data_IF_450289552767
#
_entry.id   IF_450289552767
#
_cell.length_a   1.000
_cell.length_b   1.000
_cell.length_c   1.000
_cell.angle_alpha   90.00
_cell.angle_beta   90.00
_cell.angle_gamma   90.00
#
_symmetry.space_group_name_H-M   'P 1'
#
loop_
_entity.id
_entity.type
_entity.pdbx_description
1 polymer ?
#
# COMPACT_ATOMS: atom_id res chain seq x y z
N UNK A 1 31.07 -8.93 11.80
CA UNK A 1 30.24 -7.82 12.02
C UNK A 1 29.24 -8.19 13.28
N UNK A 2 29.37 -6.89 13.56
CA UNK A 2 28.55 -7.22 14.72
C UNK A 2 26.81 -6.96 14.66
N UNK A 3 26.68 -7.97 15.56
CA UNK A 3 24.81 -8.09 14.91
C UNK A 3 24.21 -6.47 14.99
N UNK A 4 23.60 -6.28 13.80
CA UNK A 4 22.88 -5.14 14.06
C UNK A 4 21.63 -5.14 14.47
N UNK A 5 21.46 -4.85 15.95
CA UNK A 5 21.12 -4.67 17.34
C UNK A 5 19.06 -4.16 16.75
N UNK A 6 19.54 -3.34 15.89
CA UNK A 6 18.26 -2.24 15.56
C UNK A 6 17.59 -2.78 13.61
N UNK A 7 18.33 -4.21 13.78
CA UNK A 7 17.58 -5.02 12.26
C UNK A 7 15.72 -5.01 13.12
N UNK A 8 15.12 -5.06 11.26
CA UNK A 8 13.70 -4.83 11.50
C UNK A 8 13.71 -5.92 10.55
N UNK A 9 13.02 -6.98 10.90
CA UNK A 9 12.95 -8.69 10.19
C UNK A 9 11.44 -8.38 9.46
N UNK A 10 11.41 -8.27 8.28
CA UNK A 10 10.38 -8.07 6.77
C UNK A 10 10.09 -9.23 6.41
N UNK A 11 8.57 -9.64 6.64
CA UNK A 11 8.82 -10.54 5.43
C UNK A 11 7.15 -9.84 4.85
N UNK A 12 7.53 -10.62 3.30
CA UNK A 12 6.62 -10.00 1.89
C UNK A 12 5.65 -10.75 1.73
N UNK A 13 4.18 -10.64 1.69
CA UNK A 13 3.35 -11.81 0.83
C UNK A 13 2.92 -10.77 -0.27
N UNK A 14 2.89 -11.54 -1.43
CA UNK A 14 2.59 -11.53 -2.75
C UNK A 14 4.10 -10.55 -3.49
N UNK A 15 4.79 -11.23 -4.39
CA UNK A 15 5.93 -10.74 -4.80
C UNK A 15 6.11 -9.65 -5.88
N UNK A 16 4.94 -8.97 -5.99
CA UNK A 16 4.58 -8.27 -7.01
C UNK A 16 5.26 -6.98 -7.30
N UNK A 17 5.03 -5.68 -8.22
CA UNK A 17 5.86 -4.55 -8.42
C UNK A 17 5.78 -3.26 -7.23
N UNK A 18 5.00 -3.69 -5.81
CA UNK A 18 5.06 -2.97 -4.80
C UNK A 18 6.29 -3.43 -3.99
N UNK A 19 6.09 -4.69 -4.17
CA UNK A 19 7.60 -5.65 -3.27
C UNK A 19 9.11 -5.29 -4.10
N UNK A 20 8.48 -5.59 -5.20
CA UNK A 20 9.92 -4.67 -6.56
C UNK A 20 10.47 -2.81 -5.85
N UNK A 21 9.34 -2.53 -5.90
CA UNK A 21 9.47 -1.00 -5.33
C UNK A 21 10.37 -0.43 -3.95
N UNK A 22 9.89 -1.93 -2.63
CA UNK A 22 9.92 -1.61 -1.84
C UNK A 22 11.48 -2.12 -1.46
N UNK A 23 11.83 -3.60 -2.11
CA UNK A 23 12.99 -4.02 -1.98
C UNK A 23 14.12 -3.37 -2.42
N UNK A 24 14.18 -2.63 -3.87
CA UNK A 24 14.74 -2.01 -4.81
C UNK A 24 14.92 -0.42 -3.42
N UNK A 25 14.01 0.17 -3.22
CA UNK A 25 13.60 1.25 -2.39
C UNK A 25 14.65 1.34 -1.42
N UNK A 26 15.06 -0.04 -0.69
CA UNK A 26 15.56 -0.21 0.62
C UNK A 26 16.82 0.04 0.25
N UNK A 27 17.36 -0.88 -1.20
CA UNK A 27 18.61 -1.11 -1.44
C UNK A 27 19.09 0.22 -1.96
N UNK A 28 18.20 1.27 -2.48
CA UNK A 28 18.46 2.25 -2.86
C UNK A 28 19.20 4.15 -1.79
N UNK A 29 18.49 3.51 -1.01
CA UNK A 29 18.37 4.66 0.23
C UNK A 29 19.08 3.98 1.75
N UNK A 30 20.25 2.76 1.30
CA UNK A 30 20.69 2.03 2.25
C UNK A 30 21.71 2.81 3.22
N UNK A 31 22.39 3.85 2.07
CA UNK A 31 23.26 4.30 2.50
C UNK A 31 22.97 5.92 2.76
N UNK A 32 21.91 6.39 2.65
CA UNK A 32 21.45 7.84 2.68
C UNK A 32 22.14 8.67 4.31
N UNK A 33 21.97 9.83 3.86
CA UNK A 33 22.74 10.29 5.18
C UNK A 33 21.38 10.51 6.27
N UNK A 34 21.44 10.27 7.26
CA UNK A 34 20.37 10.15 8.60
C UNK A 34 19.79 11.77 8.70
N UNK A 35 20.81 12.52 7.99
CA UNK A 35 20.14 13.90 8.38
C UNK A 35 19.02 14.54 7.30
N UNK A 36 19.52 13.87 6.39
CA UNK A 36 19.30 14.14 4.94
C UNK A 36 17.30 13.99 4.50
N UNK A 37 16.32 14.93 3.98
CA UNK A 37 15.25 14.64 3.24
C UNK A 37 15.40 13.64 1.99
N UNK A 38 14.50 12.32 2.09
CA UNK A 38 14.91 11.76 1.08
C UNK A 38 12.91 12.12 0.46
N UNK A 39 12.82 12.54 -1.02
CA UNK A 39 11.52 12.40 -1.68
C UNK A 39 11.06 10.67 -1.08
N UNK A 40 9.80 10.88 -0.55
CA UNK A 40 8.61 9.77 -0.21
C UNK A 40 9.04 9.51 1.29
N UNK A 41 9.77 9.57 2.05
CA UNK A 41 10.06 9.15 2.99
C UNK A 41 9.63 10.54 4.05
N UNK A 42 9.05 9.94 5.53
CA UNK A 42 8.83 11.09 6.39
C UNK A 42 10.26 11.15 6.96
N UNK A 43 11.05 10.39 7.12
CA UNK A 43 12.88 10.56 7.62
C UNK A 43 13.45 9.58 7.53
N UNK A 44 14.72 9.76 6.91
CA UNK A 44 15.81 8.33 6.40
C UNK A 44 15.94 7.82 7.96
N UNK A 45 16.32 8.48 9.25
CA UNK A 45 16.02 7.66 10.37
C UNK A 45 14.41 7.83 10.97
N UNK A 46 13.97 6.92 11.85
CA UNK A 46 12.40 6.68 11.26
C UNK A 46 12.44 6.66 13.05
N UNK A 47 12.53 7.34 14.11
CA UNK A 47 13.03 7.09 15.15
C UNK A 47 14.34 6.46 15.65
N UNK A 48 14.84 5.10 15.99
CA UNK A 48 15.99 4.58 16.22
C UNK A 48 16.23 4.19 14.95
N UNK A 49 15.29 3.90 13.49
CA UNK A 49 15.80 3.27 12.68
C UNK A 49 15.16 3.60 11.43
N UNK A 50 17.07 3.75 10.79
CA UNK A 50 17.10 3.89 9.62
C UNK A 50 16.64 3.00 8.32
N UNK A 51 16.76 3.26 7.34
CA UNK A 51 16.35 2.82 5.82
C UNK A 51 16.50 1.15 6.16
N UNK A 52 18.19 1.18 5.90
CA UNK A 52 18.57 0.11 6.29
C UNK A 52 18.72 -1.19 7.27
N UNK A 53 18.16 -0.43 7.98
CA UNK A 53 17.95 -1.89 9.34
C UNK A 53 16.48 -2.05 9.02
N UNK A 54 16.16 -1.89 7.75
CA UNK A 54 14.86 -3.22 7.01
C UNK A 54 15.55 -4.45 6.29
N UNK A 55 15.38 -5.38 6.91
CA UNK A 55 16.16 -6.57 6.28
C UNK A 55 15.28 -7.48 5.93
N UNK A 56 14.91 -7.96 4.72
CA UNK A 56 13.81 -8.90 3.81
C UNK A 56 14.68 -10.28 4.61
N UNK A 57 13.68 -11.06 5.11
CA UNK A 57 14.05 -12.74 5.61
C UNK A 57 12.64 -14.00 5.26
N UNK A 58 12.11 -13.54 4.94
CA UNK A 58 10.75 -14.21 4.28
C UNK A 58 9.90 -13.54 3.15
N UNK A 59 9.66 -14.67 2.11
CA UNK A 59 8.53 -13.79 1.36
C UNK A 59 7.94 -15.15 0.97
N UNK A 60 6.98 -14.88 0.22
CA UNK A 60 5.25 -15.31 -0.10
C UNK A 60 4.96 -15.49 -1.56
N UNK A 61 4.38 -15.99 -2.44
CA UNK A 61 3.77 -15.81 -3.56
C UNK A 61 3.11 -17.34 -3.59
N UNK A 62 2.56 -17.49 -4.89
CA UNK A 62 1.88 -18.44 -5.69
C UNK A 62 2.07 -18.27 -6.99
N UNK A 63 2.83 -17.86 -7.56
CA UNK A 63 3.28 -18.07 -8.81
C UNK A 63 4.59 -18.89 -8.96
N UNK A 64 4.57 -19.68 -10.08
CA UNK A 64 5.87 -20.65 -10.62
C UNK A 64 6.90 -20.23 -10.81
N UNK A 65 6.85 -18.91 -11.18
CA UNK A 65 8.12 -18.12 -11.59
C UNK A 65 8.91 -17.27 -10.51
N UNK A 66 8.11 -17.63 -9.35
CA UNK A 66 8.56 -16.74 -8.39
C UNK A 66 8.76 -17.56 -6.81
N UNK A 67 8.13 -18.66 -6.76
CA UNK A 67 8.16 -19.54 -5.93
C UNK A 67 9.27 -20.15 -5.93
N UNK A 68 10.25 -20.21 -5.00
CA UNK A 68 11.78 -21.12 -5.09
C UNK A 68 12.78 -20.51 -5.61
N UNK A 69 12.35 -19.36 -6.09
CA UNK A 69 14.02 -18.07 -6.53
C UNK A 69 13.72 -17.46 -5.53
N UNK A 70 15.45 -16.89 -5.14
CA UNK A 70 15.60 -15.83 -4.50
C UNK A 70 15.10 -14.51 -4.53
N UNK A 71 14.77 -13.52 -3.75
CA UNK A 71 14.08 -12.65 -3.61
C UNK A 71 14.13 -11.60 -4.79
N UNK A 72 15.71 -11.76 -4.36
CA UNK A 72 16.29 -10.46 -5.23
C UNK A 72 16.02 -10.79 -7.25
N UNK A 73 15.54 -12.27 -7.53
CA UNK A 73 15.55 -12.58 -8.71
C UNK A 73 13.97 -12.43 -8.46
N UNK A 74 13.00 -12.76 -7.81
CA UNK A 74 11.67 -13.03 -7.71
C UNK A 74 11.15 -11.54 -8.11
N UNK A 75 11.30 -10.59 -7.62
CA UNK A 75 11.39 -9.36 -7.28
C UNK A 75 11.09 -8.52 -9.30
N UNK A 76 11.58 -9.28 -10.05
CA UNK A 76 11.85 -8.77 -10.97
C UNK A 76 11.45 -9.96 -12.32
N UNK A 77 10.53 -10.96 -11.37
CA UNK A 77 10.55 -12.08 -12.36
C UNK A 77 8.90 -12.51 -13.13
N UNK A 78 8.31 -12.59 -13.47
CA UNK A 78 6.76 -12.82 -14.34
C UNK A 78 6.21 -11.63 -14.90
N UNK A 79 5.08 -11.40 -14.18
CA UNK A 79 4.42 -10.07 -14.75
C UNK A 79 4.81 -8.72 -14.13
N UNK A 80 6.04 -8.75 -13.15
CA UNK A 80 6.40 -7.60 -12.30
C UNK A 80 7.35 -6.14 -13.60
N UNK A 81 7.07 -4.90 -13.73
CA UNK A 81 7.46 -4.57 -14.98
C UNK A 81 7.57 -3.10 -14.25
N UNK A 82 8.00 -2.73 -12.99
CA UNK A 82 8.20 -1.63 -12.25
C UNK A 82 9.41 -1.45 -12.55
N UNK A 83 9.62 0.28 -12.55
CA UNK A 83 10.99 0.83 -12.66
C UNK A 83 11.78 0.49 -12.15
N UNK A 84 12.82 -0.22 -12.91
CA UNK A 84 14.55 -0.31 -11.94
C UNK A 84 15.08 1.54 -11.34
N UNK A 85 15.50 0.88 -9.84
CA UNK A 85 15.92 1.89 -9.34
C UNK A 85 17.49 1.51 -8.95
N UNK A 86 17.69 0.37 -8.23
CA UNK A 86 18.45 -0.29 -7.82
C UNK A 86 18.94 -1.78 -8.33
N UNK A 87 20.36 -2.30 -8.30
CA UNK A 87 20.88 -2.94 -8.57
C UNK A 87 20.62 -4.08 -6.97
N UNK A 88 19.85 -5.27 -6.89
CA UNK A 88 19.73 -6.13 -5.76
C UNK A 88 20.42 -6.88 -5.38
N UNK A 89 21.21 -7.29 -4.76
CA UNK A 89 22.18 -8.63 -4.25
C UNK A 89 21.35 -9.08 -4.01
N UNK A 90 22.13 -10.88 -4.16
CA UNK A 90 21.62 -12.22 -3.61
C UNK A 90 20.76 -11.63 -2.48
N UNK A 91 19.84 -12.38 -1.57
CA UNK A 91 19.72 -11.99 -0.33
C UNK A 91 19.05 -13.05 0.70
N UNK A 92 19.22 -14.08 -0.26
CA UNK A 92 19.02 -15.59 0.00
C UNK A 92 17.95 -16.19 0.80
N UNK A 93 16.82 -15.55 0.24
CA UNK A 93 15.57 -15.03 0.95
C UNK A 93 14.67 -16.21 -0.36
N UNK A 94 14.67 -17.36 -0.48
CA UNK A 94 13.45 -18.30 -0.95
C UNK A 94 12.53 -18.26 -1.46
N UNK A 95 11.55 -17.51 -2.58
CA UNK A 95 10.56 -17.37 -2.07
C UNK A 95 9.10 -18.14 -1.73
N UNK A 96 8.48 -18.81 -0.83
CA UNK A 96 8.16 -19.76 -0.48
C UNK A 96 6.62 -19.87 -1.09
N UNK A 97 6.01 -20.99 -1.06
CA UNK A 97 4.83 -21.34 -1.68
C UNK A 97 3.68 -20.64 -0.12
N UNK A 98 3.15 -19.64 -0.72
CA UNK A 98 1.75 -19.02 0.63
C UNK A 98 0.59 -20.53 -0.10
N UNK A 99 -0.31 -19.85 1.14
CA UNK A 99 -1.79 -20.52 0.50
C UNK A 99 -2.86 -19.50 -0.45
N UNK A 100 -3.01 -19.95 -1.71
CA UNK A 100 -3.40 -19.52 -2.73
C UNK A 100 -4.86 -18.30 -2.52
N UNK A 101 -6.18 -19.38 -2.03
CA UNK A 101 -7.22 -18.77 -1.59
C UNK A 101 -7.98 -18.17 -2.91
N UNK A 102 -8.29 -17.02 -2.36
CA UNK A 102 -9.25 -15.50 -3.34
C UNK A 102 -7.88 -15.55 -3.84
N UNK A 103 -6.52 -15.60 -3.95
CA UNK A 103 -5.22 -14.61 -4.39
C UNK A 103 -5.70 -14.58 -5.41
N UNK A 104 -5.91 -15.13 -6.86
CA UNK A 104 -6.09 -15.71 -8.17
C UNK A 104 -7.41 -15.34 -8.81
N UNK A 105 -7.62 -13.83 -9.25
CA UNK A 105 -8.82 -13.46 -9.94
C UNK A 105 -8.84 -14.37 -11.30
N UNK A 106 -9.38 -13.98 -11.96
CA UNK A 106 -9.88 -14.92 -13.16
C UNK A 106 -8.80 -13.97 -14.30
N UNK A 107 -8.35 -13.15 -14.31
CA UNK A 107 -7.13 -12.35 -15.17
C UNK A 107 -5.79 -12.80 -14.84
N UNK A 108 -5.67 -13.23 -13.52
CA UNK A 108 -4.11 -13.41 -13.01
C UNK A 108 -4.02 -14.99 -13.33
N UNK A 109 -5.61 -15.95 -13.09
CA UNK A 109 -5.41 -17.22 -13.77
C UNK A 109 -4.97 -17.69 -15.30
N UNK A 110 -5.58 -16.44 -15.87
CA UNK A 110 -5.22 -16.22 -17.42
C UNK A 110 -3.78 -15.94 -17.64
N UNK A 111 -3.01 -15.77 -16.79
CA UNK A 111 -1.81 -14.66 -17.05
C UNK A 111 -0.43 -15.80 -16.65
N UNK A 112 -0.96 -16.17 -15.03
CA UNK A 112 0.48 -16.85 -14.31
C UNK A 112 0.14 -18.32 -14.31
N UNK A 113 1.00 -19.33 -14.09
CA UNK A 113 1.18 -20.32 -13.80
C UNK A 113 1.42 -20.58 -12.01
N UNK A 114 0.05 -21.18 -11.45
CA UNK A 114 0.14 -21.28 -10.09
C UNK A 114 1.53 -22.21 -9.90
N UNK A 115 2.63 -21.95 -8.87
CA UNK A 115 3.20 -22.47 -8.66
C UNK A 115 2.77 -24.26 -7.66
N UNK A 116 3.56 -25.29 -8.30
CA UNK A 116 3.02 -26.59 -7.99
C UNK A 116 3.92 -27.02 -6.53
N UNK A 117 3.23 -27.71 -5.32
CA UNK A 117 3.56 -28.13 -4.09
C UNK A 117 2.19 -27.65 -3.25
N UNK A 118 3.04 -28.29 -2.10
CA UNK A 118 1.46 -27.82 -0.98
C UNK A 118 2.44 -26.11 0.07
N UNK A 119 1.39 -25.34 0.17
CA UNK A 119 1.49 -24.38 0.86
C UNK A 119 2.22 -24.55 2.46
N UNK A 120 3.41 -23.63 2.34
CA UNK A 120 3.84 -23.93 3.94
C UNK A 120 3.00 -23.06 4.85
N UNK A 121 3.21 -23.56 6.42
CA UNK A 121 2.49 -23.48 7.34
C UNK A 121 3.03 -21.99 7.74
N UNK A 122 2.68 -20.98 7.32
CA UNK A 122 3.39 -19.49 7.11
C UNK A 122 3.33 -19.13 8.59
N UNK A 123 2.51 -19.57 10.06
CA UNK A 123 2.65 -18.99 10.63
C UNK A 123 3.79 -19.67 11.47
N UNK A 124 4.25 -21.02 11.15
CA UNK A 124 5.60 -21.17 11.81
C UNK A 124 6.60 -20.77 10.82
N UNK A 125 6.81 -20.91 9.56
CA UNK A 125 7.72 -20.05 8.87
C UNK A 125 8.07 -18.56 9.35
N UNK A 126 7.18 -17.85 9.48
CA UNK A 126 7.44 -16.74 10.30
C UNK A 126 8.08 -16.50 11.71
N UNK A 127 7.53 -17.50 12.62
CA UNK A 127 8.64 -17.87 13.37
C UNK A 127 9.43 -18.29 13.61
N UNK A 128 10.07 -19.22 12.20
CA UNK A 128 11.70 -19.62 11.94
C UNK A 128 11.95 -18.69 11.43
N UNK A 129 11.92 -17.95 10.77
CA UNK A 129 12.46 -16.52 9.94
C UNK A 129 12.20 -15.33 11.51
N UNK A 130 12.27 -15.64 12.60
CA UNK A 130 12.19 -14.45 13.64
C UNK A 130 11.34 -13.25 13.36
N UNK A 131 10.30 -13.04 12.18
CA UNK A 131 9.97 -12.17 11.79
C UNK A 131 9.31 -10.80 12.53
N UNK A 132 9.57 -9.69 12.44
CA UNK A 132 8.94 -8.89 13.41
C UNK A 132 7.82 -8.05 12.40
N UNK A 133 7.75 -7.92 11.27
CA UNK A 133 7.10 -7.34 10.46
C UNK A 133 6.82 -7.67 9.36
N UNK A 134 4.79 -8.65 8.82
CA UNK A 134 4.43 -8.98 7.57
C UNK A 134 4.26 -8.02 6.60
N UNK A 135 4.57 -8.03 5.65
CA UNK A 135 3.85 -6.55 4.50
C UNK A 135 2.72 -7.85 3.67
N UNK A 136 1.99 -7.27 3.67
CA UNK A 136 0.94 -7.82 2.56
C UNK A 136 0.48 -6.72 1.14
N UNK A 137 0.92 -7.38 0.22
CA UNK A 137 0.84 -6.90 -0.88
C UNK A 137 -0.30 -7.74 -2.28
N UNK A 138 -1.09 -8.57 -1.63
CA UNK A 138 -1.99 -9.53 -1.92
C UNK A 138 -2.60 -8.72 -3.30
N UNK A 139 -3.02 -8.98 -4.24
CA UNK A 139 -3.94 -8.44 -5.27
C UNK A 139 -5.64 -8.27 -4.51
N UNK A 140 -6.14 -7.18 -5.23
CA UNK A 140 -7.34 -6.52 -4.85
C UNK A 140 -8.32 -7.77 -4.85
N UNK A 141 -9.08 -7.72 -3.92
CA UNK A 141 -9.98 -8.54 -4.10
C UNK A 141 -10.05 -9.72 -3.17
N UNK A 142 -8.82 -10.24 -2.67
CA UNK A 142 -8.19 -11.20 -2.01
C UNK A 142 -8.47 -11.37 -0.41
N UNK A 143 -9.76 -11.62 0.60
CA UNK A 143 -10.46 -11.09 1.34
C UNK A 143 -9.85 -12.10 2.76
N UNK A 144 -10.25 -13.44 1.60
CA UNK A 144 -9.79 -14.82 2.50
C UNK A 144 -8.32 -14.68 3.05
N UNK A 145 -7.43 -14.55 1.82
CA UNK A 145 -6.14 -14.74 1.71
C UNK A 145 -5.67 -13.72 2.38
N UNK A 146 -6.20 -12.46 2.65
CA UNK A 146 -5.18 -11.16 3.39
C UNK A 146 -6.00 -11.43 4.69
N UNK A 147 -7.20 -11.87 5.11
CA UNK A 147 -7.26 -12.34 6.20
C UNK A 147 -6.80 -13.46 6.68
N UNK A 148 -6.32 -14.79 6.09
CA UNK A 148 -5.90 -16.04 6.74
C UNK A 148 -4.18 -15.31 7.04
N UNK A 149 -3.25 -14.42 5.76
CA UNK A 149 -2.12 -13.59 6.57
C UNK A 149 -2.19 -12.85 7.94
N UNK A 150 -3.35 -12.54 8.29
CA UNK A 150 -3.59 -11.83 9.63
C UNK A 150 -3.58 -12.57 10.75
N UNK A 151 -4.05 -13.58 10.56
CA UNK A 151 -4.39 -14.36 11.75
C UNK A 151 -2.79 -15.07 11.75
N UNK A 152 -2.05 -15.84 10.45
CA UNK A 152 -0.95 -16.27 10.50
C UNK A 152 0.13 -14.94 11.22
N UNK A 153 -0.30 -13.99 11.05
CA UNK A 153 0.96 -12.82 11.59
C UNK A 153 0.20 -12.77 13.33
N UNK A 154 -0.72 -12.49 13.86
CA UNK A 154 -1.50 -12.70 15.08
C UNK A 154 -0.87 -13.94 15.72
N UNK A 155 -1.03 -15.50 14.94
CA UNK A 155 -0.43 -16.41 15.58
C UNK A 155 1.02 -16.71 15.69
N UNK A 156 1.89 -15.65 15.37
CA UNK A 156 2.97 -16.02 15.03
C UNK A 156 3.83 -14.67 16.03
N UNK A 157 2.83 -13.14 15.94
CA UNK A 157 3.39 -12.43 17.31
C UNK A 157 3.73 -11.33 16.59
N UNK A 158 3.62 -11.43 15.16
CA UNK A 158 4.20 -10.05 14.12
C UNK A 158 3.51 -9.64 13.60
N UNK A 159 3.80 -8.12 13.93
CA UNK A 159 2.88 -7.14 13.54
C UNK A 159 2.77 -7.35 11.26
N UNK A 160 1.39 -6.55 11.87
CA UNK A 160 0.98 -6.67 10.32
C UNK A 160 0.59 -5.15 9.63
N UNK A 161 1.15 -5.10 8.77
CA UNK A 161 1.44 -4.11 7.62
C UNK A 161 0.17 -4.38 6.54
N UNK A 162 -1.32 -3.86 6.27
CA UNK A 162 -2.09 -4.07 4.85
C UNK A 162 -2.14 -3.24 4.18
N UNK A 163 -1.35 -3.30 3.16
CA UNK A 163 -1.43 -2.45 1.68
C UNK A 163 -2.64 -2.47 1.22
N UNK A 164 -3.58 -3.25 1.15
CA UNK A 164 -4.76 -3.82 0.63
C UNK A 164 -6.01 -2.87 0.62
N UNK A 165 -6.87 -2.93 0.07
CA UNK A 165 -8.04 -2.74 0.54
C UNK A 165 -9.25 -3.60 0.97
N UNK A 166 -9.02 -4.10 1.63
CA UNK A 166 -9.03 -5.06 2.93
C UNK A 166 -9.51 -4.59 4.08
N UNK A 167 -10.62 -5.05 4.63
CA UNK A 167 -10.63 -4.16 6.20
C UNK A 167 -10.58 -5.09 6.77
N UNK A 168 -8.92 -4.89 7.97
CA UNK A 168 -8.81 -5.39 8.50
C UNK A 168 -8.15 -4.36 9.65
N UNK A 169 -7.66 -3.66 9.87
CA UNK A 169 -7.36 -2.43 11.08
C UNK A 169 -8.31 -1.83 11.07
N UNK A 170 -9.58 -1.52 10.14
CA UNK A 170 -10.43 -0.96 10.34
C UNK A 170 -11.83 -1.22 10.42
N UNK A 171 -11.86 -2.74 10.51
CA UNK A 171 -12.59 -3.45 11.23
C UNK A 171 -12.57 -4.14 12.35
N UNK A 172 -13.86 -3.20 13.78
CA UNK A 172 -13.45 -4.05 14.68
C UNK A 172 -13.32 -4.98 15.18
N UNK A 173 -13.62 -5.54 14.47
CA UNK A 173 -13.44 -7.62 14.94
C UNK A 173 -11.74 -7.74 14.66
N UNK A 174 -11.75 -7.88 13.98
CA UNK A 174 -9.72 -7.70 13.45
C UNK A 174 -9.32 -6.49 14.66
N UNK A 175 -9.79 -5.44 14.28
CA UNK A 175 -8.94 -4.89 15.89
C UNK A 175 -8.42 -5.24 17.00
N UNK A 176 -9.32 -5.81 17.27
CA UNK A 176 -9.92 -6.53 18.98
C UNK A 176 -8.78 -7.71 18.32
N UNK A 177 -8.88 -8.61 17.63
CA UNK A 177 -7.70 -9.73 17.53
C UNK A 177 -6.66 -9.15 17.74
N UNK A 178 -6.07 -8.31 17.10
CA UNK A 178 -4.65 -7.57 17.07
C UNK A 178 -4.25 -7.49 18.07
N UNK A 179 -5.63 -6.39 19.03
CA UNK A 179 -5.04 -5.75 20.43
C UNK A 179 -5.18 -7.02 21.55
N UNK A 180 -6.29 -7.81 21.50
CA UNK A 180 -6.29 -9.32 22.65
C UNK A 180 -4.93 -9.91 22.24
N UNK A 181 -4.15 -10.22 21.28
CA UNK A 181 -2.81 -10.94 20.84
C UNK A 181 -1.65 -10.01 21.30
N UNK A 182 -1.98 -8.42 21.38
CA UNK A 182 -0.32 -7.46 21.77
C UNK A 182 -0.03 -7.60 20.95
N UNK A 183 -0.04 -7.65 19.67
CA UNK A 183 0.05 -7.33 18.01
C UNK A 183 -0.16 -6.06 17.22
N UNK A 184 0.89 -5.23 16.81
CA UNK A 184 0.42 -4.52 15.85
C UNK A 184 0.22 -4.56 14.78
N UNK A 185 -0.72 -3.36 14.29
CA UNK A 185 -1.64 -3.62 12.93
C UNK A 185 -1.38 -2.20 12.11
N UNK A 186 -0.76 -1.81 10.86
CA UNK A 186 -0.56 -0.72 10.31
C UNK A 186 -1.86 -0.83 9.18
N UNK A 187 -3.24 -0.10 8.73
CA UNK A 187 -4.04 -0.17 7.50
C UNK A 187 -4.78 0.44 7.81
N UNK A 188 -5.80 1.04 6.78
CA UNK A 188 -5.96 -0.53 5.62
C UNK A 188 -6.11 0.23 4.13
N UNK A 189 -5.56 0.08 2.85
CA UNK A 189 -4.94 0.35 1.95
C UNK A 189 -4.21 1.35 1.56
N UNK A 190 -2.79 1.13 1.81
CA UNK A 190 -1.51 2.15 1.38
C UNK A 190 -1.90 3.52 0.72
N UNK A 191 -1.44 4.54 1.25
CA UNK A 191 -1.85 6.10 0.47
C UNK A 191 -0.29 6.52 -0.83
N UNK A 192 -0.91 6.22 -1.53
CA UNK A 192 0.72 6.87 -2.44
C UNK A 192 0.64 8.61 -2.21
N UNK A 193 2.08 9.06 -2.45
CA UNK A 193 2.79 10.39 -2.20
C UNK A 193 2.10 11.52 -2.84
N UNK A 194 1.94 11.20 -4.28
CA UNK A 194 0.92 11.84 -4.83
C UNK A 194 -0.05 10.74 -6.03
N UNK A 195 -0.96 10.64 -5.57
CA UNK A 195 -1.73 9.88 -6.50
C UNK A 195 -3.03 10.63 -7.09
N UNK A 196 -4.27 10.17 -8.23
CA UNK A 196 -5.08 10.86 -8.83
C UNK A 196 -5.86 11.25 -7.70
N UNK A 197 -6.36 10.50 -6.62
CA UNK A 197 -7.29 10.90 -5.32
C UNK A 197 -6.97 12.15 -4.61
N UNK A 198 -5.81 12.22 -4.36
CA UNK A 198 -5.45 13.16 -3.13
C UNK A 198 -5.40 14.38 -4.52
N UNK A 199 -4.82 14.79 -5.74
CA UNK A 199 -4.53 15.56 -6.38
C UNK A 199 -6.35 16.05 -6.76
N UNK A 200 -6.80 15.43 -7.33
CA UNK A 200 -8.58 15.72 -7.33
C UNK A 200 -9.12 15.88 -6.14
N UNK A 201 -8.81 15.38 -4.66
CA UNK A 201 -9.39 16.04 -3.80
C UNK A 201 -8.40 17.48 -3.50
N UNK A 202 -7.36 18.02 -3.24
CA UNK A 202 -7.01 18.97 -3.25
C UNK A 202 -7.86 19.88 -4.42
N UNK A 203 -7.90 19.55 -5.63
CA UNK A 203 -8.16 20.85 -6.64
C UNK A 203 -10.29 20.93 -6.67
N UNK A 204 -10.35 19.84 -6.30
CA UNK A 204 -12.13 20.28 -5.42
C UNK A 204 -12.07 20.84 -4.56
N UNK A 205 -11.27 20.84 -3.61
CA UNK A 205 -11.39 21.73 -2.02
C UNK A 205 -10.82 22.95 -2.50
N UNK A 206 -9.76 23.23 -3.74
CA UNK A 206 -9.67 24.47 -3.89
C UNK A 206 -10.79 25.71 -4.59
N UNK A 207 -11.90 24.45 -5.37
CA UNK A 207 -12.82 25.01 -6.19
C UNK A 207 -14.08 25.72 -4.66
N UNK A 208 -14.19 24.79 -3.84
CA UNK A 208 -15.16 25.14 -3.14
C UNK A 208 -14.40 26.30 -1.74
N UNK A 209 -13.13 26.18 -1.87
CA UNK A 209 -12.77 27.01 -0.48
C UNK A 209 -12.76 28.85 -1.00
N UNK A 210 -12.59 28.73 -2.75
CA UNK A 210 -12.39 30.07 -3.45
C UNK A 210 -13.82 30.35 -4.23
N UNK A 211 -15.32 29.82 -3.37
CA UNK A 211 -16.86 29.65 -3.91
C UNK A 211 -17.07 29.75 -5.37
N UNK A 212 -16.31 28.38 -6.01
CA UNK A 212 -16.79 28.07 -7.43
C UNK A 212 -17.44 26.85 -7.32
N UNK A 213 -18.91 26.37 -7.24
CA UNK A 213 -19.55 25.71 -7.48
C UNK A 213 -19.03 24.30 -8.26
N UNK A 214 -18.46 23.24 -7.76
CA UNK A 214 -18.40 22.37 -8.50
C UNK A 214 -19.27 21.32 -9.07
N UNK A 215 -19.74 21.51 -10.39
CA UNK A 215 -20.83 20.49 -10.68
C UNK A 215 -20.91 19.31 -11.28
N UNK A 216 -19.52 18.74 -11.82
CA UNK A 216 -19.48 17.98 -12.72
C UNK A 216 -17.86 17.35 -12.31
N UNK A 217 -17.52 16.07 -12.38
CA UNK A 217 -16.52 15.53 -12.61
C UNK A 217 -15.96 14.32 -12.43
N UNK A 218 -14.98 13.91 -13.20
CA UNK A 218 -14.40 12.88 -13.52
C UNK A 218 -13.04 12.74 -13.61
N UNK A 219 -12.69 11.10 -13.16
CA UNK A 219 -11.44 10.71 -12.88
C UNK A 219 -10.91 9.33 -13.61
N UNK A 220 -10.24 9.36 -14.85
CA UNK A 220 -10.74 8.59 -15.43
C UNK A 220 -8.76 7.65 -15.34
N UNK A 221 -8.45 6.54 -14.78
CA UNK A 221 -6.96 5.91 -14.15
C UNK A 221 -6.90 4.43 -15.33
N UNK A 222 -5.55 4.77 -16.01
CA UNK A 222 -5.19 3.82 -17.31
C UNK A 222 -3.76 3.23 -16.76
N UNK A 223 -3.62 2.15 -16.43
CA UNK A 223 -2.33 1.33 -16.57
C UNK A 223 -1.86 0.08 -16.93
N UNK A 224 -0.76 -0.37 -16.60
CA UNK A 224 -0.25 -1.76 -17.57
C UNK A 224 0.19 -2.75 -16.93
N UNK A 225 -0.22 -2.93 -15.55
CA UNK A 225 0.72 -3.78 -14.38
C UNK A 225 -0.59 -4.82 -14.59
N UNK A 226 -0.55 -5.97 -13.51
CA UNK A 226 -1.26 -7.14 -12.77
C UNK A 226 -2.50 -6.38 -12.32
N UNK A 227 -2.44 -5.07 -11.31
CA UNK A 227 -2.92 -4.49 -10.32
C UNK A 227 -4.38 -3.95 -11.29
N UNK A 228 -3.82 -3.34 -12.55
CA UNK A 228 -5.01 -2.71 -13.31
C UNK A 228 -5.78 -3.67 -13.87
N UNK A 229 -4.81 -4.68 -14.87
CA UNK A 229 -5.53 -5.71 -15.33
C UNK A 229 -6.45 -6.79 -14.26
N UNK A 230 -6.49 -6.75 -13.46
CA UNK A 230 -6.97 -7.66 -12.23
C UNK A 230 -8.62 -6.78 -11.62
N UNK A 231 -7.88 -5.58 -11.93
CA UNK A 231 -8.78 -4.20 -11.45
C UNK A 231 -10.17 -3.92 -12.89
N UNK A 232 -9.88 -4.72 -13.49
CA UNK A 232 -10.76 -4.53 -14.84
C UNK A 232 -12.15 -5.51 -14.82
N UNK A 233 -11.71 -6.74 -13.59
CA UNK A 233 -12.84 -7.19 -12.94
C UNK A 233 -13.68 -7.25 -12.01
N UNK A 234 -15.07 -6.53 -12.51
CA UNK A 234 -16.00 -5.50 -12.16
C UNK A 234 -16.17 -6.12 -10.66
N UNK A 235 -16.36 -7.34 -10.93
CA UNK A 235 -16.50 -8.27 -9.36
C UNK A 235 -15.97 -8.41 -8.33
N UNK A 236 -14.56 -7.66 -8.90
CA UNK A 236 -13.70 -7.48 -7.13
C UNK A 236 -13.79 -5.68 -7.25
N UNK A 237 -14.44 -5.11 -7.58
CA UNK A 237 -14.54 -3.63 -7.47
C UNK A 237 -15.36 -3.07 -6.57
N UNK A 238 -16.31 -3.65 -6.29
CA UNK A 238 -17.62 -2.77 -6.16
C UNK A 238 -17.20 -1.78 -4.65
N UNK A 239 -16.50 -2.43 -3.73
CA UNK A 239 -16.11 -1.56 -2.50
C UNK A 239 -14.69 -1.10 -2.82
N UNK A 240 -14.04 -0.84 -3.77
CA UNK A 240 -13.24 0.37 -4.18
C UNK A 240 -13.88 1.18 -5.28
N UNK A 241 -14.80 0.92 -5.78
CA UNK A 241 -15.69 2.45 -6.81
C UNK A 241 -16.26 3.05 -5.66
N UNK A 242 -16.84 2.54 -4.38
CA UNK A 242 -17.14 3.18 -3.59
C UNK A 242 -16.27 4.08 -2.92
N UNK A 243 -15.50 3.26 -2.22
CA UNK A 243 -14.46 3.85 -1.20
C UNK A 243 -13.83 5.75 -2.41
N UNK A 244 -12.91 4.90 -3.29
CA UNK A 244 -12.66 6.27 -4.24
C UNK A 244 -13.74 7.59 -4.41
N UNK A 245 -14.88 6.90 -4.58
CA UNK A 245 -15.95 7.86 -5.02
C UNK A 245 -16.29 8.96 -3.80
N UNK A 246 -15.96 8.34 -2.98
CA UNK A 246 -16.07 8.86 -1.24
C UNK A 246 -15.10 9.41 -0.84
N UNK A 247 -13.90 9.08 -0.91
CA UNK A 247 -12.97 9.82 -0.90
C UNK A 247 -12.35 11.34 -1.15
N UNK A 248 -12.99 11.16 -2.49
CA UNK A 248 -13.06 12.99 -3.20
C UNK A 248 -14.47 13.67 -2.62
N UNK A 249 -15.39 12.76 -2.89
CA UNK A 249 -16.81 13.44 -2.34
C UNK A 249 -16.92 14.16 -0.86
N UNK A 250 -16.21 13.02 -0.22
CA UNK A 250 -16.38 13.83 1.30
C UNK A 250 -15.76 14.74 2.11
N UNK A 251 -15.01 15.61 1.03
CA UNK A 251 -14.44 16.83 1.34
C UNK A 251 -15.21 17.77 1.43
N UNK A 252 -15.96 17.38 0.47
CA UNK A 252 -17.61 18.89 -0.13
C UNK A 252 -18.50 18.91 0.46
N UNK A 253 -19.05 20.46 0.90
CA UNK A 253 -20.31 20.16 1.74
C UNK A 253 -21.32 20.28 0.61
N UNK A 254 -20.84 19.86 -0.70
CA UNK A 254 -22.42 19.71 -1.70
C UNK A 254 -22.53 18.40 -2.35
N UNK A 255 -23.70 17.99 -1.89
CA UNK A 255 -24.17 16.78 -2.51
C UNK A 255 -23.88 16.31 -3.97
N UNK A 256 -23.67 15.51 -4.52
CA UNK A 256 -23.48 15.26 -5.83
C UNK A 256 -24.16 14.13 -6.21
N UNK A 257 -25.37 14.48 -7.44
CA UNK A 257 -26.18 13.50 -8.05
C UNK A 257 -24.97 11.81 -8.80
N UNK A 258 -25.32 11.16 -8.51
CA UNK A 258 -24.48 9.66 -8.95
C UNK A 258 -23.93 9.65 -10.46
N UNK A 259 -24.73 10.77 -11.19
CA UNK A 259 -24.56 10.48 -12.42
C UNK A 259 -23.44 12.11 -12.81
N UNK A 260 -23.11 12.41 -12.11
CA UNK A 260 -22.40 13.99 -12.19
C UNK A 260 -20.99 13.50 -11.89
N UNK A 261 -20.84 12.98 -10.85
CA UNK A 261 -19.14 11.63 -10.37
C UNK A 261 -18.70 10.67 -11.27
N UNK A 262 -17.41 10.79 -12.00
CA UNK A 262 -17.05 8.92 -12.49
C UNK A 262 -15.94 9.07 -12.12
N UNK A 263 -15.61 7.92 -10.92
CA UNK A 263 -14.29 7.86 -10.85
C UNK A 263 -14.32 5.97 -10.60
N UNK A 264 -12.69 5.81 -11.28
CA UNK A 264 -12.62 4.46 -11.29
C UNK A 264 -11.38 4.24 -11.98
N UNK A 265 -10.62 2.71 -12.42
CA UNK A 265 -10.26 1.83 -13.54
C UNK A 265 -10.72 1.70 -15.06
N UNK A 266 -9.94 2.65 -15.89
CA UNK A 266 -10.51 2.65 -17.28
C UNK A 266 -10.19 1.88 -18.15
N UNK A 267 -9.45 1.74 -18.40
CA UNK A 267 -8.64 0.60 -19.11
C UNK A 267 -7.28 -0.43 -18.53
N UNK A 268 -7.12 -1.14 -19.42
CA UNK A 268 -5.68 -2.03 -19.08
C UNK A 268 -4.73 -1.62 -20.60
N UNK A 269 -3.49 -0.42 -20.56
CA UNK A 269 -2.83 -0.28 -21.56
C UNK A 269 -1.35 -0.51 -21.55
N UNK A 270 -1.15 -2.17 -21.89
CA UNK A 270 0.37 -2.72 -21.61
C UNK A 270 1.14 -1.85 -21.56
N UNK A 271 1.66 -1.19 -22.47
CA UNK A 271 3.16 -0.84 -22.71
C UNK A 271 3.41 0.43 -21.45
N UNK A 272 1.96 0.63 -20.74
CA UNK A 272 2.52 1.70 -19.56
C UNK A 272 3.13 0.94 -18.76
N UNK A 273 3.17 -0.73 -18.58
CA UNK A 273 3.88 -0.94 -17.46
C UNK A 273 3.25 -0.66 -16.26
N UNK A 274 4.41 -0.33 -15.12
CA UNK A 274 3.82 -0.19 -13.68
C UNK A 274 3.80 1.56 -13.64
N UNK A 275 3.89 2.23 -14.65
CA UNK A 275 2.81 3.65 -15.00
C UNK A 275 1.66 3.65 -14.90
N UNK A 276 0.89 4.58 -14.53
CA UNK A 276 -0.34 5.42 -14.07
C UNK A 276 -0.46 6.84 -14.70
N UNK A 277 -1.70 6.51 -15.70
CA UNK A 277 -2.00 8.14 -16.16
C UNK A 277 -3.46 8.41 -15.92
N UNK A 278 -3.92 9.02 -15.13
CA UNK A 278 -4.66 9.66 -14.35
C UNK A 278 -4.84 10.93 -15.46
N UNK A 279 -6.08 11.17 -15.82
CA UNK A 279 -7.05 11.88 -16.31
C UNK A 279 -8.22 12.33 -15.64
N UNK A 280 -8.08 13.94 -15.67
CA UNK A 280 -8.96 14.30 -14.33
C UNK A 280 -9.97 16.23 -15.26
N UNK A 281 -11.03 15.85 -15.22
CA UNK A 281 -11.71 17.19 -15.28
C UNK A 281 -13.05 17.20 -14.08
N UNK A 282 -13.08 18.58 -14.21
CA UNK A 282 -13.56 19.04 -12.86
C UNK A 282 -14.46 20.55 -13.51
N UNK A 283 -15.74 20.50 -13.88
CA UNK A 283 -16.55 21.32 -14.16
C UNK A 283 -17.28 22.15 -12.95
N UNK A 284 -16.99 23.32 -13.08
CA UNK A 284 -18.01 24.09 -12.30
C UNK A 284 -18.24 25.87 -13.04
N UNK A 285 -18.96 26.30 -11.64
CA UNK A 285 -19.61 27.91 -12.00
C UNK A 285 -18.73 28.70 -10.85
N UNK A 286 -18.21 30.07 -11.63
CA UNK A 286 -18.08 31.08 -10.56
C UNK A 286 -18.66 32.30 -10.57
N UNK A 287 -18.46 33.39 -10.64
CA UNK A 287 -19.09 34.77 -10.20
C UNK A 287 -19.81 34.69 -11.25
N UNK A 288 -21.22 35.05 -11.51
CA UNK A 288 -22.37 34.78 -12.24
C UNK A 288 -22.78 34.22 -13.29
N UNK A 289 -22.85 32.80 -12.81
CA UNK A 289 -22.75 31.48 -12.82
C UNK A 289 -22.03 31.15 -14.40
N UNK A 290 -20.80 31.56 -14.40
CA UNK A 290 -19.76 31.98 -15.72
C UNK A 290 -19.15 30.23 -15.55
N UNK A 291 -18.75 29.49 -16.57
CA UNK A 291 -18.00 28.38 -16.85
C UNK A 291 -16.52 28.52 -16.10
N UNK A 292 -16.62 27.84 -15.35
CA UNK A 292 -14.89 27.35 -15.50
C UNK A 292 -14.81 25.73 -15.04
N UNK A 293 -13.40 25.74 -15.61
CA UNK A 293 -13.23 24.09 -15.96
C UNK A 293 -11.61 24.13 -15.38
N UNK A 294 -11.69 23.18 -15.09
CA UNK A 294 -10.16 22.68 -15.12
C UNK A 294 -9.67 21.31 -15.35
N UNK A 295 -8.87 20.84 -16.36
CA UNK A 295 -8.41 19.23 -17.18
C UNK A 295 -7.03 19.62 -17.06
N UNK A 296 -6.57 18.18 -16.68
CA UNK A 296 -5.38 17.49 -15.72
C UNK A 296 -4.93 16.37 -16.46
N UNK A 297 -3.95 15.94 -16.63
CA UNK A 297 -2.99 14.79 -16.55
C UNK A 297 -1.86 14.46 -15.95
N UNK A 298 -1.51 12.91 -14.61
CA UNK A 298 -0.88 13.20 -13.90
C UNK A 298 -0.70 11.74 -14.46
N UNK A 299 0.91 12.05 -14.13
CA UNK A 299 1.80 11.02 -14.83
C UNK A 299 2.61 9.96 -13.53
N UNK A 300 2.37 9.09 -13.30
CA UNK A 300 3.35 8.35 -12.09
C UNK A 300 3.48 6.74 -12.40
N UNK A 301 5.03 6.46 -11.90
CA UNK A 301 5.03 5.02 -11.19
C UNK A 301 4.33 4.58 -10.26
N UNK A 302 3.33 3.75 -10.64
CA UNK A 302 2.46 3.50 -9.39
C UNK A 302 2.78 3.05 -8.15
N UNK A 303 3.60 1.91 -8.41
CA UNK A 303 4.14 1.27 -7.20
C UNK A 303 5.66 1.96 -6.85
N UNK A 304 6.10 2.31 -6.75
CA UNK A 304 7.34 3.54 -5.82
C UNK A 304 6.40 4.79 -5.59
N UNK A 305 5.69 5.04 -5.96
CA UNK A 305 4.89 6.10 -5.27
C UNK A 305 4.23 6.13 -3.94
N UNK A 306 4.22 4.19 -3.72
CA UNK A 306 3.88 3.83 -2.23
C UNK A 306 5.14 3.22 -1.75
N UNK A 307 6.07 2.81 -1.86
CA UNK A 307 7.01 2.10 -1.26
C UNK A 307 8.11 3.54 -0.25
N UNK A 308 8.24 4.29 -0.52
CA UNK A 308 8.30 4.80 0.73
C UNK A 308 7.34 5.28 2.12
N UNK A 309 6.23 5.11 1.96
CA UNK A 309 5.18 5.15 2.68
C UNK A 309 4.99 3.84 3.71
N UNK A 310 5.77 2.54 2.38
CA UNK A 310 5.58 1.34 3.05
C UNK A 310 6.96 0.99 4.09
N UNK A 311 8.07 2.00 3.76
CA UNK A 311 8.98 2.30 4.61
C UNK A 311 8.87 2.61 5.94
N UNK A 312 7.87 3.63 5.89
CA UNK A 312 7.21 4.29 7.50
C UNK A 312 6.64 3.21 7.88
N UNK A 313 5.53 2.77 7.28
CA UNK A 313 4.95 1.95 7.82
C UNK A 313 5.00 0.75 8.84
N UNK A 314 6.17 0.08 7.97
CA UNK A 314 7.13 -0.95 8.51
C UNK A 314 8.04 -0.22 10.20
N UNK A 315 8.47 0.47 9.60
CA UNK A 315 9.19 1.43 11.13
C UNK A 315 8.08 1.91 12.26
N UNK A 316 6.84 2.26 11.91
CA UNK A 316 6.30 2.42 12.93
C UNK A 316 5.25 1.18 13.40
N UNK A 317 5.28 0.10 12.56
CA UNK A 317 4.83 -1.28 13.17
C UNK A 317 5.61 -1.65 14.05
N UNK A 318 6.89 -1.71 13.61
CA UNK A 318 8.64 -1.95 14.59
C UNK A 318 8.38 -1.46 15.87
N UNK A 319 7.98 -0.39 15.41
CA UNK A 319 8.62 0.77 17.17
C UNK A 319 7.51 0.43 18.08
N UNK A 320 6.07 0.34 17.46
CA UNK A 320 4.39 -0.36 18.21
C UNK A 320 5.04 -1.78 18.79
N UNK A 321 6.12 -2.57 18.37
CA UNK A 321 6.12 -3.58 18.73
C UNK A 321 7.42 -3.71 19.53
N UNK A 322 8.19 -2.62 19.47
CA UNK A 322 9.08 -2.63 20.74
C UNK A 322 8.95 -2.33 22.06
N UNK A 323 7.28 -1.36 21.45
CA UNK A 323 6.48 -0.96 23.04
C UNK A 323 5.92 -1.88 23.60
N UNK A 324 5.48 -2.78 22.92
CA UNK A 324 4.73 -3.77 22.99
C UNK A 324 3.00 -3.26 23.24
N UNK A 325 2.76 -2.64 22.13
CA UNK A 325 1.57 -1.76 21.78
C UNK A 325 0.64 -2.83 20.70
N UNK A 326 0.02 -3.77 20.72
CA UNK A 326 -1.06 -4.53 20.40
C UNK A 326 -2.21 -3.37 19.67
N UNK A 327 -3.13 -4.03 18.69
CA UNK A 327 -3.82 -3.61 17.87
C UNK A 327 -3.55 -2.16 16.87
N UNK A 328 -4.39 -1.58 15.97
CA UNK A 328 -4.33 -0.81 15.43
C UNK A 328 -3.15 0.36 15.83
N UNK A 329 -2.24 0.44 15.10
CA UNK A 329 -1.39 2.18 15.20
C UNK A 329 -1.97 3.23 14.92
N UNK A 330 -3.09 4.08 15.34
CA UNK A 330 -3.99 4.93 14.59
C UNK A 330 -2.77 6.42 14.35
N UNK A 331 -1.78 6.65 14.97
CA UNK A 331 -1.06 7.99 14.20
C UNK A 331 -0.62 7.38 12.72
N UNK A 332 -0.12 6.14 12.87
CA UNK A 332 0.75 5.46 11.47
C UNK A 332 -0.76 5.34 10.90
N UNK A 333 -1.41 4.71 10.46
CA UNK A 333 -2.71 4.07 10.09
C UNK A 333 -3.13 5.55 9.30
N UNK A 334 -3.50 6.34 10.21
CA UNK A 334 -4.31 7.51 9.48
C UNK A 334 -3.63 8.57 8.72
N UNK A 335 -2.35 8.63 9.02
CA UNK A 335 -1.20 9.72 7.75
C UNK A 335 -0.75 8.25 7.02
N UNK A 336 -0.73 7.16 7.10
CA UNK A 336 -0.33 6.18 5.82
C UNK A 336 -1.22 5.81 4.81
N UNK A 337 -2.18 5.35 5.44
CA UNK A 337 -3.54 4.63 4.96
C UNK A 337 -4.45 5.15 4.78
N UNK A 338 -5.37 5.27 3.35
CA UNK A 338 -6.45 5.87 2.81
C UNK A 338 -8.04 5.03 4.14
N UNK A 339 -7.63 3.52 4.56
CA UNK A 339 -8.76 3.51 5.18
C UNK A 339 -8.57 3.07 6.18
N UNK A 340 -7.89 4.13 7.27
CA UNK A 340 -7.83 4.01 8.59
C UNK A 340 -8.62 3.67 9.66
N UNK A 341 -8.40 2.96 10.72
CA UNK A 341 -9.95 2.68 11.66
C UNK A 341 -10.12 4.14 12.55
N UNK A 342 -9.82 5.03 12.33
CA UNK A 342 -10.26 6.39 12.58
C UNK A 342 -9.53 7.64 11.49
N UNK A 343 -10.36 8.03 10.93
CA UNK A 343 -10.20 9.26 9.99
C UNK A 343 -9.90 10.40 10.79
N UNK A 344 -8.47 11.15 10.04
CA UNK A 344 -7.94 12.41 10.86
C UNK A 344 -7.31 13.11 9.52
N UNK A 345 -7.20 14.62 9.55
CA UNK A 345 -7.33 15.43 8.88
C UNK A 345 -5.57 14.81 8.43
N UNK A 346 -4.86 15.17 7.47
CA UNK A 346 -3.84 14.98 7.08
C UNK A 346 -2.50 15.45 8.09
N UNK A 347 -2.53 16.87 8.28
CA UNK A 347 -2.05 17.48 8.79
C UNK A 347 -1.72 17.27 10.39
N UNK A 348 -3.19 17.12 10.93
CA UNK A 348 -2.98 16.10 12.13
C UNK A 348 -2.64 15.13 12.66
N UNK A 349 -2.95 13.83 11.48
CA UNK A 349 -2.48 12.94 11.27
C UNK A 349 -0.49 12.62 11.65
N UNK A 350 -0.28 13.59 11.03
CA UNK A 350 1.26 13.96 10.71
C UNK A 350 1.95 14.16 11.78
N UNK A 351 1.17 15.35 12.55
CA UNK A 351 1.72 15.86 13.90
C UNK A 351 2.00 14.34 15.05
N UNK A 352 0.59 13.63 14.86
CA UNK A 352 0.33 12.67 16.14
C UNK A 352 1.63 11.79 15.65
N UNK A 353 1.89 11.47 14.35
CA UNK A 353 2.75 10.23 14.01
C UNK A 353 3.89 10.86 14.30
N UNK A 354 4.81 12.38 13.96
CA UNK A 354 5.59 12.93 14.32
C UNK A 354 5.74 12.33 16.15
N UNK A 355 4.77 12.61 16.89
CA UNK A 355 4.83 12.52 18.17
C UNK A 355 4.91 10.58 18.58
N UNK A 356 4.15 9.92 18.05
CA UNK A 356 4.88 8.85 18.39
C UNK A 356 6.56 8.37 17.49
N UNK A 357 6.49 8.93 16.88
CA UNK A 357 8.05 8.62 16.60
C UNK A 357 9.18 9.26 17.36
N UNK A 358 8.91 10.42 18.14
CA UNK A 358 9.75 11.13 19.26
C UNK A 358 10.15 10.17 20.57
N UNK A 359 8.78 9.24 20.98
CA UNK A 359 8.77 8.41 22.56
C UNK A 359 9.21 7.24 21.96
N UNK A 360 10.24 7.01 20.73
CA UNK A 360 10.64 5.69 20.79
C UNK A 360 11.91 5.36 20.93
#
# INVERSE_FOLDING_TARGET
MGENNNAIRVAIVGVGNCASSLVQGVEYYKDADENATVPGLMHVMFGKYHVRDVEFVAAFDVDAKKVGFDLSEAIFSSENNTIKIADVPPKDVHVLRGPTLDGLGKYYRETITEADGEAVDVAQALRDAKVDVLVSYLPVGSEEADKFYAQAAIDAGVAFVNALPVFIASDPVWAKKFEDAGVPIVGDDIKSQVGATITHRVMAKLFEDRGVQLDRTMQLNVGGNMDFLNMLERTRLESKKISKTQAVTSNLQKEFNAKDVHIGPSDHVGWLDDRKWAYVRLEGRAFGDVPLSLEYKLEVWDSPNSAGVIIDAVRAAKIAKDRGIGGPVIPASAYLMKSPPKQLADDVAREQLEAFIIDA
#
